data_IF_168481933221
#
_entry.id   IF_168481933221
#
_cell.length_a   1.000
_cell.length_b   1.000
_cell.length_c   1.000
_cell.angle_alpha   90.00
_cell.angle_beta   90.00
_cell.angle_gamma   90.00
#
_symmetry.space_group_name_H-M   'P 1'
#
loop_
_entity.id
_entity.type
_entity.pdbx_description
1 polymer ?
#
# COMPACT_ATOMS: atom_id res chain seq x y z
N UNK A 1 -8.34 -22.03 1.34
CA UNK A 1 -8.84 -20.83 1.12
C UNK A 1 -10.36 -21.22 0.17
N UNK A 2 -11.99 -20.56 0.68
CA UNK A 2 -12.96 -20.43 -0.17
C UNK A 2 -13.00 -19.68 -1.06
N UNK A 3 -13.44 -20.28 -2.51
CA UNK A 3 -13.37 -19.22 -3.31
C UNK A 3 -14.41 -18.33 -3.32
N UNK A 4 -13.98 -16.67 -3.39
CA UNK A 4 -15.05 -15.92 -3.79
C UNK A 4 -15.96 -15.86 -4.91
N UNK A 5 -17.32 -16.55 -4.40
CA UNK A 5 -18.58 -17.06 -5.36
C UNK A 5 -19.11 -17.98 -4.76
N UNK A 6 -18.71 -19.15 -4.15
CA UNK A 6 -19.17 -20.58 -3.71
C UNK A 6 -19.43 -20.52 -1.67
N UNK A 7 -20.46 -20.41 -2.02
CA UNK A 7 -21.11 -20.40 -0.41
C UNK A 7 -21.46 -18.86 0.13
N UNK A 8 -21.98 -19.20 1.42
CA UNK A 8 -22.43 -18.52 2.10
C UNK A 8 -21.15 -17.58 2.85
N UNK A 9 -20.34 -18.05 2.90
CA UNK A 9 -18.52 -17.12 3.43
C UNK A 9 -18.28 -16.36 2.11
N UNK A 10 -18.87 -16.34 0.64
CA UNK A 10 -18.02 -15.32 -0.37
C UNK A 10 -18.30 -13.77 -0.01
N UNK A 11 -17.57 -13.08 0.14
CA UNK A 11 -17.37 -11.60 0.86
C UNK A 11 -18.67 -10.51 0.07
N UNK A 12 -18.66 -10.77 -1.30
CA UNK A 12 -19.65 -10.44 -2.27
C UNK A 12 -20.76 -10.54 -1.55
N UNK A 13 -21.14 -11.84 -1.27
CA UNK A 13 -22.50 -11.91 -0.57
C UNK A 13 -22.90 -11.43 0.84
N UNK A 14 -21.93 -11.44 1.76
CA UNK A 14 -21.73 -10.95 2.48
C UNK A 14 -22.07 -9.37 3.22
N UNK A 15 -21.82 -8.79 1.72
CA UNK A 15 -21.93 -7.40 1.76
C UNK A 15 -23.49 -7.32 1.33
N UNK A 16 -23.77 -8.16 0.64
CA UNK A 16 -25.32 -7.95 0.14
C UNK A 16 -26.19 -8.17 1.40
N UNK A 17 -25.97 -9.30 1.75
CA UNK A 17 -26.71 -9.36 2.99
C UNK A 17 -26.30 -8.55 4.43
N UNK A 18 -25.16 -7.62 4.06
CA UNK A 18 -24.91 -6.81 5.11
C UNK A 18 -26.19 -5.74 5.47
N UNK A 19 -27.04 -5.11 6.55
CA UNK A 19 -28.43 -4.50 6.96
C UNK A 19 -27.51 -3.23 7.24
N UNK A 20 -26.84 -2.53 7.61
CA UNK A 20 -26.21 -1.74 7.86
C UNK A 20 -25.71 -0.68 7.03
N UNK A 21 -25.06 0.73 7.79
CA UNK A 21 -24.25 1.53 6.83
C UNK A 21 -22.60 1.02 7.42
N UNK A 22 -21.67 0.88 6.09
CA UNK A 22 -20.71 0.21 6.43
C UNK A 22 -19.43 0.71 5.33
N UNK A 23 -18.09 0.43 5.36
CA UNK A 23 -17.23 0.71 4.71
C UNK A 23 -16.10 -0.75 4.36
N UNK A 24 -16.32 -1.31 3.62
CA UNK A 24 -16.00 -2.90 3.15
C UNK A 24 -14.71 -2.92 2.53
N UNK A 25 -13.52 -3.49 3.37
CA UNK A 25 -12.10 -3.68 2.54
C UNK A 25 -12.17 -4.68 1.71
N UNK A 26 -11.87 -4.94 0.63
CA UNK A 26 -11.16 -6.02 -0.32
C UNK A 26 -9.63 -6.05 -0.31
N UNK A 27 -9.21 -6.61 0.07
CA UNK A 27 -7.50 -6.81 0.23
C UNK A 27 -6.84 -7.49 -0.99
N UNK A 28 -6.57 -6.99 -1.99
CA UNK A 28 -6.13 -8.06 -3.07
C UNK A 28 -6.77 -8.43 -3.89
N UNK A 29 -8.02 -8.25 -3.43
CA UNK A 29 -9.06 -8.61 -4.36
C UNK A 29 -9.10 -8.91 -6.08
N UNK A 30 -8.17 -7.94 -6.78
CA UNK A 30 -7.47 -7.84 -8.15
C UNK A 30 -7.46 -9.30 -8.78
N UNK A 31 -7.13 -10.24 -7.92
CA UNK A 31 -6.57 -11.84 -8.21
C UNK A 31 -7.69 -12.74 -8.80
N UNK A 32 -8.93 -12.51 -8.01
CA UNK A 32 -10.39 -13.06 -8.79
C UNK A 32 -11.12 -12.17 -9.68
N UNK A 33 -10.93 -10.95 -9.93
CA UNK A 33 -10.55 -10.46 -11.27
C UNK A 33 -10.37 -10.88 -13.06
N UNK A 34 -8.78 -11.17 -12.67
CA UNK A 34 -8.32 -11.95 -13.88
C UNK A 34 -8.35 -13.30 -14.63
N UNK A 35 -9.40 -12.39 -15.55
CA UNK A 35 -10.32 -13.49 -16.80
C UNK A 35 -9.46 -14.70 -17.35
N UNK A 36 -8.07 -14.12 -17.70
CA UNK A 36 -7.28 -14.72 -18.14
C UNK A 36 -6.99 -16.22 -17.85
N UNK A 37 -6.58 -16.12 -16.09
CA UNK A 37 -5.89 -16.84 -14.85
C UNK A 37 -7.23 -18.14 -14.28
N UNK A 38 -8.65 -17.35 -14.53
CA UNK A 38 -9.82 -17.67 -13.59
C UNK A 38 -11.03 -17.69 -14.30
N UNK A 39 -11.28 -18.96 -14.69
CA UNK A 39 -12.87 -19.09 -15.68
C UNK A 39 -13.84 -18.75 -14.81
N UNK A 40 -14.09 -18.57 -13.23
CA UNK A 40 -14.86 -18.36 -12.79
C UNK A 40 -14.86 -16.18 -12.45
N UNK A 41 -13.54 -15.66 -12.60
CA UNK A 41 -13.45 -14.38 -12.79
C UNK A 41 -15.07 -13.65 -12.85
N UNK A 42 -15.47 -14.11 -14.46
CA UNK A 42 -16.77 -13.30 -15.02
C UNK A 42 -18.14 -13.58 -14.34
N UNK A 43 -18.07 -14.28 -13.01
CA UNK A 43 -19.22 -14.47 -12.67
C UNK A 43 -18.75 -13.75 -11.23
N UNK A 44 -17.70 -13.61 -10.63
CA UNK A 44 -17.28 -12.63 -9.40
C UNK A 44 -17.72 -10.72 -10.11
N UNK A 45 -17.13 -10.73 -11.16
CA UNK A 45 -17.45 -9.53 -12.32
C UNK A 45 -18.69 -9.05 -12.14
N UNK A 46 -19.67 -10.08 -12.55
CA UNK A 46 -21.59 -9.93 -12.58
C UNK A 46 -21.63 -9.79 -11.42
N UNK A 47 -20.89 -10.48 -10.51
CA UNK A 47 -21.55 -10.53 -8.81
C UNK A 47 -21.57 -8.98 -8.38
N UNK A 48 -20.06 -8.80 -8.74
CA UNK A 48 -19.87 -6.99 -8.17
C UNK A 48 -20.33 -6.05 -8.79
N UNK A 49 -20.90 -6.01 -9.95
CA UNK A 49 -21.81 -5.29 -11.11
C UNK A 49 -22.82 -4.81 -10.27
N UNK A 50 -23.72 -6.10 -10.09
CA UNK A 50 -25.19 -5.78 -9.48
C UNK A 50 -25.10 -5.91 -8.40
N UNK A 51 -23.95 -5.96 -7.12
CA UNK A 51 -23.69 -5.65 -6.07
C UNK A 51 -23.60 -3.56 -6.12
N UNK A 52 -22.70 -3.50 -7.43
CA UNK A 52 -22.56 -2.14 -6.99
C UNK A 52 -23.99 -1.30 -7.37
N UNK A 53 -24.67 -2.05 -8.05
CA UNK A 53 -25.99 -1.43 -8.92
C UNK A 53 -27.56 -1.00 -7.43
N UNK A 54 -27.22 -2.46 -6.75
CA UNK A 54 -28.24 -2.75 -5.33
C UNK A 54 -27.82 -1.63 -4.40
N UNK A 55 -26.71 -1.51 -4.46
CA UNK A 55 -25.57 -0.19 -3.64
C UNK A 55 -26.80 1.05 -3.99
N UNK A 56 -26.40 1.49 -5.10
CA UNK A 56 -27.04 2.74 -5.55
C UNK A 56 -28.97 3.00 -5.55
N UNK A 57 -29.64 1.69 -5.64
CA UNK A 57 -30.42 1.63 -5.57
C UNK A 57 -31.15 1.82 -4.01
N UNK A 58 -30.17 1.62 -3.21
CA UNK A 58 -30.60 1.51 -1.23
C UNK A 58 -30.12 2.53 -1.00
N UNK A 59 -31.26 3.22 -0.13
CA UNK A 59 -30.83 4.63 0.75
C UNK A 59 -30.18 4.04 1.73
N UNK A 60 -28.95 3.93 1.48
CA UNK A 60 -27.62 3.37 2.43
C UNK A 60 -26.30 3.76 2.46
N UNK A 61 -26.19 4.31 3.31
CA UNK A 61 -23.95 4.69 2.46
C UNK A 61 -23.70 3.13 3.43
N UNK A 62 -23.15 3.00 1.70
CA UNK A 62 -22.37 1.65 2.15
C UNK A 62 -20.92 1.74 0.89
N UNK A 63 -19.90 1.95 1.23
CA UNK A 63 -18.74 1.92 0.32
C UNK A 63 -18.05 0.68 0.40
N UNK A 64 -17.39 0.38 -0.99
CA UNK A 64 -16.65 -0.84 -1.67
C UNK A 64 -15.22 -0.08 -1.69
N UNK A 65 -14.01 -0.76 -0.62
CA UNK A 65 -12.52 -0.01 -0.88
C UNK A 65 -11.95 -1.49 -1.51
N UNK A 66 -11.48 -1.49 -2.27
CA UNK A 66 -10.43 -2.70 -3.25
C UNK A 66 -9.29 -1.63 -2.76
N UNK A 67 -8.35 -2.92 -1.83
CA UNK A 67 -6.71 -2.06 -1.69
C UNK A 67 -5.48 -2.97 -2.64
N UNK A 68 -5.05 -2.69 -3.70
CA UNK A 68 -4.41 -3.74 -4.17
C UNK A 68 -3.03 -2.79 -4.73
N UNK A 69 -2.10 -3.18 -4.77
CA UNK A 69 -0.36 -3.73 -5.13
C UNK A 69 -0.60 -3.17 -6.36
N UNK A 70 -1.58 -3.68 -7.15
CA UNK A 70 -1.20 -3.04 -8.98
C UNK A 70 -2.64 -2.67 -9.28
N UNK A 71 -3.10 -2.04 -10.62
CA UNK A 71 -4.10 -1.45 -10.80
C UNK A 71 -4.78 -2.60 -12.25
N UNK A 72 -5.33 -3.37 -11.81
CA UNK A 72 -6.22 -4.28 -13.07
C UNK A 72 -7.60 -4.33 -12.42
N UNK A 73 -8.25 -3.28 -13.17
CA UNK A 73 -9.57 -3.30 -13.44
C UNK A 73 -9.96 -3.96 -14.57
N UNK A 74 -10.66 -4.68 -14.81
CA UNK A 74 -11.89 -5.70 -15.86
C UNK A 74 -12.26 -4.09 -16.41
N UNK A 75 -12.71 -4.34 -17.71
CA UNK A 75 -13.31 -3.08 -18.59
C UNK A 75 -14.95 -3.00 -18.25
N UNK A 76 -15.23 -4.16 -18.06
CA UNK A 76 -17.11 -4.31 -17.21
C UNK A 76 -17.16 -3.17 -16.26
N UNK A 77 -16.13 -2.84 -15.32
CA UNK A 77 -16.34 -2.37 -14.15
C UNK A 77 -15.29 -0.93 -14.00
N UNK A 78 -14.74 -0.87 -14.95
CA UNK A 78 -14.04 0.56 -15.67
C UNK A 78 -14.97 2.13 -15.14
N UNK A 79 -16.64 2.08 -15.87
CA UNK A 79 -16.79 2.78 -14.96
C UNK A 79 -17.77 2.64 -13.29
N UNK A 80 -17.58 1.91 -12.93
CA UNK A 80 -18.07 1.43 -11.49
C UNK A 80 -16.86 1.82 -10.70
N UNK A 81 -15.58 1.51 -10.48
CA UNK A 81 -14.85 1.95 -10.20
C UNK A 81 -13.96 3.49 -10.03
N UNK A 82 -13.81 4.19 -9.02
CA UNK A 82 -12.99 5.41 -9.33
C UNK A 82 -11.26 4.92 -8.43
N UNK A 83 -10.41 5.43 -9.15
CA UNK A 83 -9.12 5.11 -8.78
C UNK A 83 -8.88 5.90 -7.74
N UNK A 84 -7.92 5.70 -7.07
CA UNK A 84 -7.97 6.79 -5.65
C UNK A 84 -6.18 5.86 -5.90
N UNK A 85 -5.44 7.10 -5.99
CA UNK A 85 -3.97 6.94 -5.98
C UNK A 85 -3.43 7.38 -4.46
N UNK A 86 -2.64 5.86 -4.16
CA UNK A 86 -2.25 6.55 -2.57
C UNK A 86 -0.69 7.04 -3.02
N UNK A 87 -0.52 8.37 -2.68
CA UNK A 87 0.73 9.20 -3.15
C UNK A 87 1.67 8.64 -1.78
N UNK A 88 3.13 8.60 -2.49
CA UNK A 88 4.33 8.68 -1.38
C UNK A 88 4.24 9.77 -1.07
N UNK A 89 4.88 9.09 0.42
CA UNK A 89 5.40 10.54 1.34
C UNK A 89 5.84 11.27 1.15
N UNK A 90 5.22 12.98 1.53
CA UNK A 90 6.51 13.76 1.31
C UNK A 90 7.53 14.08 2.44
N UNK A 91 8.01 14.95 2.43
CA UNK A 91 9.47 15.23 3.34
C UNK A 91 9.18 15.59 4.81
N UNK A 92 7.67 16.21 4.69
CA UNK A 92 7.48 16.21 5.96
C UNK A 92 7.01 15.31 6.71
N UNK A 93 6.58 14.18 5.86
CA UNK A 93 6.00 12.63 6.51
C UNK A 93 7.22 11.82 6.88
N UNK A 94 7.97 12.15 5.67
CA UNK A 94 8.87 11.06 6.18
C UNK A 94 10.08 11.82 6.50
N UNK A 95 10.53 13.24 7.22
CA UNK A 95 10.84 13.47 8.40
C UNK A 95 10.24 12.82 9.76
N UNK A 96 9.15 13.05 9.86
CA UNK A 96 8.27 12.81 10.95
C UNK A 96 8.36 10.90 11.25
N UNK A 97 8.70 10.21 10.54
CA UNK A 97 8.43 8.79 10.55
C UNK A 97 9.93 8.26 10.76
N UNK A 98 10.99 8.92 10.10
CA UNK A 98 12.33 8.55 11.12
C UNK A 98 12.41 9.07 12.25
N UNK A 99 11.84 10.28 13.08
CA UNK A 99 12.23 10.46 13.78
C UNK A 99 11.25 10.14 14.94
N UNK A 100 10.13 9.20 14.32
CA UNK A 100 9.62 8.40 15.24
C UNK A 100 10.16 7.09 15.53
N UNK A 101 10.67 6.89 14.31
CA UNK A 101 11.22 5.18 14.07
C UNK A 101 12.88 5.50 15.29
N UNK A 102 13.35 6.08 15.15
CA UNK A 102 14.54 6.65 15.82
C UNK A 102 14.27 6.73 17.42
N UNK A 103 13.13 7.56 18.10
CA UNK A 103 12.56 7.70 19.01
C UNK A 103 12.20 5.86 19.77
N UNK A 104 10.95 5.33 18.39
CA UNK A 104 10.48 4.03 19.24
C UNK A 104 11.83 2.60 19.80
N UNK A 105 13.14 2.89 19.07
CA UNK A 105 13.97 2.45 18.95
C UNK A 105 15.24 2.76 19.88
N UNK A 106 14.83 3.80 20.40
CA UNK A 106 16.06 4.26 21.29
C UNK A 106 17.55 4.14 20.99
N UNK A 107 17.26 4.63 19.80
CA UNK A 107 18.43 5.37 18.51
C UNK A 107 19.08 6.73 18.50
N UNK A 108 18.64 7.26 19.34
CA UNK A 108 18.53 9.00 19.48
C UNK A 108 20.37 9.03 20.36
N UNK A 109 20.54 7.83 20.89
CA UNK A 109 22.94 8.06 21.53
C UNK A 109 23.10 7.55 19.94
N UNK A 110 22.81 7.20 19.12
CA UNK A 110 23.66 6.45 18.32
C UNK A 110 23.15 7.59 17.00
N UNK A 111 22.76 8.32 17.16
CA UNK A 111 21.90 9.24 15.99
C UNK A 111 23.44 10.19 16.00
N UNK A 112 23.55 10.25 15.60
CA UNK A 112 24.99 11.86 14.82
C UNK A 112 24.51 13.01 13.84
N UNK A 113 23.70 13.27 14.13
CA UNK A 113 23.33 14.61 13.04
C UNK A 113 23.40 16.15 13.64
N UNK A 114 24.51 16.38 12.73
CA UNK A 114 25.12 17.72 13.68
C UNK A 114 24.23 18.89 13.65
N UNK A 115 23.60 19.28 12.53
CA UNK A 115 22.59 19.96 12.48
C UNK A 115 21.07 19.49 11.07
N UNK A 116 20.61 20.32 11.17
CA UNK A 116 19.36 20.02 10.27
C UNK A 116 19.69 19.73 8.60
N UNK A 117 20.49 20.30 8.12
CA UNK A 117 21.07 20.05 6.79
C UNK A 117 21.66 18.84 6.35
N UNK A 118 22.04 17.81 7.91
CA UNK A 118 22.39 16.46 7.78
C UNK A 118 21.17 15.51 7.53
N UNK A 119 20.31 15.87 8.52
CA UNK A 119 18.97 15.26 8.56
C UNK A 119 18.51 15.24 7.53
N UNK A 120 18.56 16.92 6.59
CA UNK A 120 17.76 16.45 5.32
C UNK A 120 18.32 15.71 4.39
N UNK A 121 19.42 15.70 4.38
CA UNK A 121 20.44 14.75 3.71
C UNK A 121 19.53 13.36 3.24
N UNK A 122 19.74 12.99 4.67
CA UNK A 122 18.79 11.14 4.98
C UNK A 122 17.69 11.51 4.34
N UNK A 123 16.45 12.25 4.81
CA UNK A 123 15.39 12.65 4.12
C UNK A 123 15.30 12.49 2.69
N UNK A 124 16.26 13.32 1.90
CA UNK A 124 16.07 13.19 0.96
C UNK A 124 16.50 12.05 0.14
N UNK A 125 17.29 11.55 0.66
CA UNK A 125 18.00 9.80 0.54
C UNK A 125 16.86 9.17 0.37
N UNK A 126 15.71 9.33 1.23
CA UNK A 126 14.79 8.16 1.46
C UNK A 126 13.47 8.97 0.09
N UNK A 127 13.60 9.91 0.20
CA UNK A 127 12.19 10.37 -0.91
C UNK A 127 11.42 9.05 -2.38
N UNK A 128 11.03 9.07 -2.30
CA UNK A 128 10.16 7.86 -3.32
C UNK A 128 10.41 6.35 -2.87
N UNK A 129 10.05 6.67 -1.42
CA UNK A 129 10.25 5.30 -0.53
C UNK A 129 9.03 5.53 0.22
N UNK A 130 7.73 4.36 0.09
CA UNK A 130 6.74 4.29 1.65
C UNK A 130 7.88 4.89 2.52
N UNK A 131 6.97 4.99 3.94
CA UNK A 131 6.76 4.77 5.43
C UNK A 131 8.23 3.93 5.65
N UNK A 132 7.12 2.60 5.34
CA UNK A 132 7.73 1.35 5.67
C UNK A 132 9.28 0.98 5.21
N UNK A 133 8.92 1.40 3.78
CA UNK A 133 10.76 1.29 3.01
C UNK A 133 11.52 2.22 3.31
N UNK A 134 11.13 3.32 3.86
CA UNK A 134 12.20 4.56 5.09
C UNK A 134 12.82 3.88 5.98
N UNK A 135 11.31 2.78 7.03
CA UNK A 135 12.28 2.64 7.92
C UNK A 135 13.07 1.34 8.05
N UNK A 136 12.63 0.40 7.26
CA UNK A 136 14.13 -0.50 6.68
C UNK A 136 15.07 -0.37 5.57
N UNK A 137 15.01 1.26 5.35
CA UNK A 137 16.22 1.51 4.84
C UNK A 137 17.22 1.68 6.12
N UNK A 138 16.46 2.55 6.99
CA UNK A 138 17.21 3.37 8.06
C UNK A 138 17.74 1.90 9.21
N UNK A 139 16.57 1.20 9.19
CA UNK A 139 17.15 0.00 10.23
C UNK A 139 18.21 -0.40 9.96
N UNK A 140 18.39 -0.99 8.43
CA UNK A 140 19.91 -1.83 8.01
C UNK A 140 20.84 -0.73 7.98
N UNK A 141 20.89 0.45 7.71
CA UNK A 141 22.11 1.23 8.00
C UNK A 141 22.41 1.14 9.47
N UNK A 142 21.71 1.48 10.45
CA UNK A 142 21.74 0.88 11.84
C UNK A 142 22.33 -0.43 12.49
N UNK A 143 22.13 -1.45 11.17
CA UNK A 143 22.32 -2.93 11.58
C UNK A 143 23.79 -2.59 11.18
N UNK A 144 24.30 -2.23 9.78
CA UNK A 144 25.79 -2.13 9.46
C UNK A 144 26.70 -1.22 10.25
N UNK A 145 26.30 -0.05 10.69
CA UNK A 145 27.06 0.96 10.91
C UNK A 145 26.81 1.35 12.66
N UNK A 146 25.69 0.45 13.53
CA UNK A 146 25.65 0.80 15.05
C UNK A 146 25.00 1.91 15.21
N UNK A 147 24.71 2.87 14.20
CA UNK A 147 24.41 4.06 14.06
C UNK A 147 24.08 4.68 13.02
N UNK A 148 23.40 5.86 13.19
CA UNK A 148 22.68 7.13 11.81
C UNK A 148 23.69 8.13 11.49
N UNK A 149 24.19 8.55 10.34
CA UNK A 149 25.39 9.37 9.91
C UNK A 149 24.88 10.02 8.77
N UNK A 150 24.81 11.06 8.62
CA UNK A 150 25.19 11.93 6.76
C UNK A 150 25.86 11.41 5.90
N UNK A 151 27.03 10.65 6.32
CA UNK A 151 28.21 10.31 5.52
C UNK A 151 27.46 8.71 4.84
N UNK A 152 26.41 8.09 5.51
CA UNK A 152 25.76 6.97 5.16
C UNK A 152 24.59 6.82 4.24
N UNK A 153 24.66 8.49 3.76
CA UNK A 153 23.73 8.68 2.83
C UNK A 153 24.05 7.58 1.47
N UNK A 154 24.94 7.16 1.12
CA UNK A 154 25.22 6.26 0.36
C UNK A 154 24.47 4.38 0.47
N UNK A 155 24.99 4.46 1.34
CA UNK A 155 24.09 3.09 2.08
C UNK A 155 22.29 3.19 1.90
N UNK A 156 22.12 4.33 2.14
CA UNK A 156 20.36 4.60 2.05
C UNK A 156 20.32 4.67 0.04
N UNK A 157 20.98 5.15 -0.56
CA UNK A 157 20.79 5.10 -2.00
C UNK A 157 20.66 3.66 -2.78
N UNK A 158 21.80 2.79 -1.60
CA UNK A 158 22.14 1.58 -2.35
C UNK A 158 20.81 0.62 -1.89
N UNK A 159 20.68 0.60 -0.74
CA UNK A 159 19.04 -0.18 -0.50
C UNK A 159 17.60 0.35 -0.92
N UNK A 160 17.49 2.06 -0.97
CA UNK A 160 16.43 2.27 -2.07
C UNK A 160 16.56 1.71 -3.55
N UNK A 161 17.78 1.73 -3.92
CA UNK A 161 17.55 0.76 -5.65
C UNK A 161 17.71 -0.82 -5.43
N UNK A 162 17.80 -1.36 -4.33
CA UNK A 162 17.78 -2.60 -4.05
C UNK A 162 15.82 -2.49 -4.03
N UNK A 163 15.55 -2.17 -3.39
CA UNK A 163 13.82 -1.73 -3.04
C UNK A 163 13.57 -1.68 -4.46
N UNK A 164 13.49 -0.60 -5.05
CA UNK A 164 13.06 -0.33 -6.24
C UNK A 164 13.06 -1.27 -7.36
N UNK A 165 14.00 -2.05 -7.43
CA UNK A 165 14.74 -3.17 -8.53
C UNK A 165 13.89 -4.24 -7.99
N UNK A 166 13.53 -4.52 -6.95
CA UNK A 166 12.75 -5.82 -6.71
C UNK A 166 11.33 -5.90 -7.12
N UNK A 167 10.81 -4.53 -7.26
CA UNK A 167 9.52 -3.93 -7.30
C UNK A 167 8.89 -4.24 -8.95
N UNK A 168 10.06 -4.76 -9.71
CA UNK A 168 9.80 -4.38 -11.51
C UNK A 168 9.86 -3.02 -11.85
N UNK A 169 9.89 -2.10 -10.90
CA UNK A 169 9.52 -0.15 -11.48
C UNK A 169 10.55 -0.23 -12.76
N UNK A 170 12.30 -0.86 -12.59
CA UNK A 170 13.00 -0.22 -13.54
C UNK A 170 13.33 -1.31 -14.94
N UNK A 171 12.13 -1.25 -15.52
CA UNK A 171 12.72 -1.43 -16.97
C UNK A 171 13.35 -0.52 -17.73
N UNK A 172 14.80 -1.09 -18.40
CA UNK A 172 15.60 0.27 -18.72
C UNK A 172 15.13 0.09 -20.37
#
# INVERSE_FOLDING_TARGET
AVLPGEGDDDPITQIQKFKGDGVFILKDFHYFLDISKYGYAQKIIRSLKNLVRDLREQERNRIIVMLSSIVRIPDELEHDISLVDFELPNQQILSRCVTEFIARNNFHKKTYLNDQSEFDKIIKALQGLTTIQAERAIAKVFIKHGKLQSNFVQDIYYEKKQIISKNGILEY
#
